data_IF_314643151118
#
_entry.id   IF_314643151118
#
_cell.length_a   1.000
_cell.length_b   1.000
_cell.length_c   1.000
_cell.angle_alpha   90.00
_cell.angle_beta   90.00
_cell.angle_gamma   90.00
#
_symmetry.space_group_name_H-M   'P 1'
#
loop_
_entity.id
_entity.type
_entity.pdbx_description
1 polymer ?
#
# COMPACT_ATOMS: atom_id res chain seq x y z
N UNK A 1 28.72 20.47 -38.23
CA UNK A 1 27.12 20.16 -37.68
C UNK A 1 27.08 18.37 -37.85
N UNK A 2 28.16 17.76 -36.83
CA UNK A 2 27.88 16.33 -36.34
C UNK A 2 27.56 16.15 -35.22
N UNK A 3 28.40 17.07 -34.10
CA UNK A 3 28.10 16.80 -32.52
C UNK A 3 27.34 17.28 -32.18
N UNK A 4 26.71 18.75 -32.54
CA UNK A 4 25.43 18.96 -31.76
C UNK A 4 24.14 18.04 -31.91
N UNK A 5 24.06 17.39 -32.83
CA UNK A 5 22.75 16.61 -33.03
C UNK A 5 22.78 15.24 -32.13
N UNK A 6 24.24 14.38 -32.03
CA UNK A 6 24.72 13.55 -31.29
C UNK A 6 23.99 13.96 -29.39
N UNK A 7 24.63 15.27 -29.12
CA UNK A 7 24.47 15.54 -27.56
C UNK A 7 22.78 15.86 -27.19
N UNK A 8 21.87 16.23 -28.23
CA UNK A 8 20.42 16.71 -27.90
C UNK A 8 19.71 15.01 -27.90
N UNK A 9 19.90 14.04 -29.01
CA UNK A 9 19.55 12.52 -28.27
C UNK A 9 20.00 12.15 -27.35
N UNK A 10 21.06 11.89 -26.78
CA UNK A 10 22.09 11.74 -25.48
C UNK A 10 20.89 12.47 -24.30
N UNK A 11 20.31 13.40 -24.18
CA UNK A 11 20.13 13.95 -23.44
C UNK A 11 18.26 13.82 -23.49
N UNK A 12 17.50 13.54 -24.49
CA UNK A 12 16.51 12.84 -24.47
C UNK A 12 16.29 11.35 -23.76
N UNK A 13 17.17 10.78 -23.79
CA UNK A 13 17.41 9.35 -22.83
C UNK A 13 17.14 9.10 -21.84
N UNK A 14 17.32 10.20 -21.64
CA UNK A 14 17.32 10.16 -19.49
C UNK A 14 15.98 11.19 -19.04
N UNK A 15 15.32 11.03 -19.73
CA UNK A 15 14.00 11.57 -19.44
C UNK A 15 13.01 10.39 -19.54
N UNK A 16 13.50 9.57 -19.69
CA UNK A 16 12.78 8.17 -19.62
C UNK A 16 13.02 7.12 -18.58
N UNK A 17 13.77 6.93 -18.19
CA UNK A 17 13.76 6.28 -16.64
C UNK A 17 13.44 7.20 -15.55
N UNK A 18 12.69 7.97 -15.86
CA UNK A 18 11.37 8.23 -14.69
C UNK A 18 11.00 7.01 -13.63
N UNK A 19 11.53 6.72 -12.90
CA UNK A 19 11.61 5.78 -11.97
C UNK A 19 10.18 5.30 -11.81
N UNK A 20 10.12 3.93 -11.52
CA UNK A 20 8.59 3.28 -10.85
C UNK A 20 8.97 4.22 -9.28
N UNK A 21 8.10 4.84 -9.18
CA UNK A 21 8.28 5.09 -7.62
C UNK A 21 7.98 3.82 -6.94
N UNK A 22 8.34 2.89 -6.02
CA UNK A 22 8.77 1.62 -5.32
C UNK A 22 8.68 2.25 -3.89
N UNK A 23 7.34 1.87 -3.15
CA UNK A 23 7.76 2.14 -1.71
C UNK A 23 6.15 2.81 -1.11
N UNK A 24 6.24 3.92 -0.56
CA UNK A 24 4.85 4.33 -0.07
C UNK A 24 4.42 5.29 -0.43
N UNK A 25 4.90 5.95 -1.66
CA UNK A 25 3.95 6.71 -2.58
C UNK A 25 3.11 5.82 -3.88
N UNK A 26 3.75 4.68 -3.84
CA UNK A 26 3.11 3.67 -4.94
C UNK A 26 2.22 2.90 -4.31
N UNK A 27 2.23 2.53 -3.37
CA UNK A 27 1.16 1.93 -2.49
C UNK A 27 -0.20 2.77 -1.96
N UNK A 28 0.32 4.23 -2.21
CA UNK A 28 -0.76 5.61 -1.83
C UNK A 28 -1.59 5.15 -3.06
N UNK A 29 -0.43 5.30 -4.06
CA UNK A 29 -1.64 5.44 -5.65
C UNK A 29 -2.08 4.25 -5.83
N UNK A 30 -1.76 2.77 -5.45
CA UNK A 30 -2.45 1.54 -5.86
C UNK A 30 -4.23 1.93 -4.87
N UNK A 31 -4.01 1.63 -3.31
CA UNK A 31 -5.05 2.65 -2.88
C UNK A 31 -6.11 3.56 -3.32
N UNK A 32 -5.49 4.77 -3.74
CA UNK A 32 -6.79 5.84 -5.02
C UNK A 32 -7.30 5.06 -5.95
N UNK A 33 -6.60 4.17 -6.53
CA UNK A 33 -6.87 3.49 -7.40
C UNK A 33 -8.24 2.77 -7.25
N UNK A 34 -8.59 2.02 -5.77
CA UNK A 34 -9.12 0.59 -5.45
C UNK A 34 -10.73 1.91 -5.23
N UNK A 35 -10.67 3.54 -5.19
CA UNK A 35 -11.51 3.63 -5.34
C UNK A 35 -12.87 3.54 -5.95
N UNK A 36 -13.99 3.55 -5.76
CA UNK A 36 -15.30 3.23 -6.62
C UNK A 36 -15.02 1.41 -7.12
N UNK A 37 -14.00 0.68 -7.14
CA UNK A 37 -14.42 -0.59 -6.65
C UNK A 37 -14.68 -1.48 -5.68
N UNK A 38 -15.21 -2.76 -5.89
CA UNK A 38 -16.34 -3.30 -5.28
C UNK A 38 -14.92 -3.81 -4.12
N UNK A 39 -15.25 -3.98 -3.12
CA UNK A 39 -14.38 -4.52 -1.86
C UNK A 39 -14.59 -6.39 -1.79
N UNK A 40 -12.81 -6.62 -2.06
CA UNK A 40 -12.74 -8.46 -2.76
C UNK A 40 -12.99 -9.20 -1.44
N UNK A 41 -12.29 -8.77 -0.32
CA UNK A 41 -12.54 -9.64 0.35
C UNK A 41 -13.71 -8.75 1.93
N UNK A 42 -14.45 -9.38 1.70
CA UNK A 42 -15.42 -9.15 3.01
C UNK A 42 -15.54 -10.03 4.60
N UNK A 43 -15.01 -11.15 4.13
CA UNK A 43 -15.03 -11.84 5.76
C UNK A 43 -13.66 -11.79 6.34
N UNK A 44 -13.69 -12.11 7.67
CA UNK A 44 -12.40 -12.05 8.27
C UNK A 44 -11.43 -13.35 8.21
N UNK A 45 -10.56 -12.75 6.73
CA UNK A 45 -9.71 -13.83 6.37
C UNK A 45 -8.21 -13.66 6.76
N UNK A 46 -7.49 -14.64 7.07
CA UNK A 46 -5.88 -14.37 7.27
C UNK A 46 -5.65 -14.91 5.89
N UNK A 47 -4.79 -14.63 5.20
CA UNK A 47 -4.02 -14.70 3.98
C UNK A 47 -2.76 -16.56 4.39
N UNK A 48 -3.07 -17.37 3.78
CA UNK A 48 -1.62 -18.76 3.61
C UNK A 48 -0.27 -18.28 4.24
N UNK A 49 -0.02 -17.04 4.12
CA UNK A 49 1.12 -16.64 4.12
C UNK A 49 1.04 -15.42 5.11
N UNK A 50 0.31 -14.89 5.84
CA UNK A 50 0.28 -14.09 6.92
C UNK A 50 1.14 -14.47 8.08
N UNK A 51 1.87 -13.55 8.77
CA UNK A 51 2.96 -13.47 9.69
C UNK A 51 3.81 -14.46 9.26
N UNK A 52 4.46 -14.93 8.14
CA UNK A 52 5.59 -15.57 7.51
C UNK A 52 6.74 -14.13 7.27
N UNK A 53 8.14 -14.37 7.21
CA UNK A 53 8.64 -13.34 6.39
C UNK A 53 8.60 -13.24 4.88
N UNK A 54 8.69 -12.61 4.42
CA UNK A 54 8.99 -12.28 2.65
C UNK A 54 9.56 -11.59 2.11
N UNK A 55 10.31 -10.82 2.72
CA UNK A 55 11.48 -9.82 2.49
C UNK A 55 12.84 -10.57 3.44
N UNK A 56 13.58 -11.19 3.46
CA UNK A 56 15.06 -11.58 3.91
C UNK A 56 14.26 -11.68 5.56
N UNK A 57 14.66 -11.00 6.48
CA UNK A 57 14.16 -11.24 8.31
C UNK A 57 13.83 -10.26 8.80
N UNK A 58 13.35 -9.02 7.46
CA UNK A 58 12.35 -7.86 8.18
C UNK A 58 11.45 -7.40 7.76
N UNK A 59 10.87 -8.26 6.85
CA UNK A 59 9.20 -7.91 6.51
C UNK A 59 8.52 -9.08 6.96
N UNK A 60 7.40 -9.01 7.97
CA UNK A 60 6.60 -9.79 7.90
C UNK A 60 5.28 -9.88 6.78
N UNK A 61 4.71 -10.13 5.99
CA UNK A 61 3.46 -10.35 5.40
C UNK A 61 1.96 -10.24 6.26
N UNK A 62 1.16 -9.11 6.17
CA UNK A 62 0.24 -8.97 7.47
C UNK A 62 -1.27 -9.21 6.80
N UNK A 63 -1.03 -10.04 5.30
CA UNK A 63 -2.48 -9.48 4.99
C UNK A 63 -3.48 -10.66 5.80
N UNK A 64 -4.30 -9.53 6.29
CA UNK A 64 -5.70 -10.24 6.90
C UNK A 64 -6.69 -8.76 7.26
N UNK A 65 -8.08 -8.84 6.71
CA UNK A 65 -8.98 -8.17 7.35
C UNK A 65 -9.04 -8.64 8.64
N UNK A 66 -8.42 -7.48 9.31
CA UNK A 66 -8.61 -7.74 11.01
C UNK A 66 -9.89 -7.46 11.78
N UNK A 67 -10.60 -6.55 11.08
CA UNK A 67 -11.71 -5.93 12.03
C UNK A 67 -13.19 -5.49 10.63
N UNK A 68 -14.15 -5.41 11.47
CA UNK A 68 -15.43 -4.80 10.21
C UNK A 68 -15.87 -3.79 11.78
N UNK A 69 -16.05 -2.80 11.71
CA UNK A 69 -17.17 -1.46 12.31
C UNK A 69 -17.81 -0.98 11.23
N UNK A 70 -18.81 -0.57 12.03
CA UNK A 70 -19.90 0.10 11.14
C UNK A 70 -20.14 1.55 11.78
N UNK A 71 -19.45 2.46 11.12
CA UNK A 71 -19.89 4.22 10.98
C UNK A 71 -21.29 4.88 11.95
N UNK A 72 -21.46 5.28 12.63
CA UNK A 72 -22.64 6.12 12.74
C UNK A 72 -23.28 6.66 11.77
N UNK A 73 -22.70 6.54 10.30
CA UNK A 73 -23.32 7.27 9.25
C UNK A 73 -24.04 6.13 8.56
N UNK A 74 -23.87 4.89 9.01
CA UNK A 74 -24.05 3.64 8.48
C UNK A 74 -22.71 2.97 7.50
N UNK A 75 -21.82 3.68 6.83
CA UNK A 75 -20.76 3.26 6.60
C UNK A 75 -20.01 2.10 6.88
N UNK A 76 -19.67 1.09 6.22
CA UNK A 76 -19.14 -0.20 6.91
C UNK A 76 -17.54 0.06 6.57
N UNK A 77 -16.67 0.22 8.17
CA UNK A 77 -15.22 0.46 7.68
C UNK A 77 -14.19 -1.10 7.91
N UNK A 78 -13.74 -1.35 6.65
CA UNK A 78 -12.90 -2.73 7.27
C UNK A 78 -11.57 -2.24 7.24
N UNK A 79 -11.14 -3.34 8.43
CA UNK A 79 -9.53 -2.39 9.01
C UNK A 79 -9.02 -3.99 8.17
N UNK A 80 -7.62 -3.57 7.81
CA UNK A 80 -6.72 -4.47 7.50
C UNK A 80 -4.95 -3.87 7.94
N UNK A 81 -4.82 -5.86 8.33
CA UNK A 81 -3.41 -5.43 8.46
C UNK A 81 -2.68 -6.13 6.96
N UNK A 82 -1.91 -4.95 6.76
CA UNK A 82 -1.48 -4.92 5.36
C UNK A 82 -0.02 -6.00 5.44
N UNK A 83 1.00 -5.36 6.14
CA UNK A 83 2.38 -6.22 6.34
C UNK A 83 2.79 -5.26 8.08
N UNK A 84 4.28 -5.98 8.24
CA UNK A 84 4.97 -4.73 9.39
C UNK A 84 6.36 -5.29 9.29
N UNK A 85 7.43 -4.06 8.85
CA UNK A 85 8.81 -3.74 8.71
C UNK A 85 8.89 -3.76 10.36
N UNK A 86 10.15 -4.92 10.83
CA UNK A 86 10.54 -5.24 11.87
C UNK A 86 11.90 -4.66 12.02
N UNK A 87 12.07 -3.90 13.99
CA UNK A 87 13.60 -3.12 14.07
C UNK A 87 14.51 -3.42 13.67
N UNK A 88 14.87 -4.94 13.03
CA UNK A 88 16.16 -5.00 12.22
C UNK A 88 16.33 -4.09 11.15
N UNK A 89 15.38 -3.67 10.47
CA UNK A 89 15.09 -2.94 8.95
C UNK A 89 16.56 -1.39 9.33
N UNK A 90 16.84 -1.16 8.15
CA UNK A 90 17.93 -0.08 8.41
C UNK A 90 17.17 1.41 7.96
N UNK A 91 16.24 1.21 7.69
CA UNK A 91 15.39 2.62 7.61
C UNK A 91 14.47 2.99 8.90
N UNK A 92 14.60 3.45 10.22
CA UNK A 92 13.74 3.18 10.87
C UNK A 92 12.41 3.33 11.24
N UNK A 93 12.85 4.88 10.08
CA UNK A 93 11.20 5.58 10.30
C UNK A 93 9.76 4.95 9.72
N UNK A 94 10.73 3.73 9.00
CA UNK A 94 9.41 2.64 8.18
C UNK A 94 9.29 1.84 9.13
N UNK A 95 9.89 1.12 10.21
CA UNK A 95 9.60 0.24 10.87
C UNK A 95 7.97 0.47 11.79
N UNK A 96 7.64 -0.68 11.62
CA UNK A 96 6.26 -0.82 12.26
C UNK A 96 5.74 -1.59 11.60
N UNK A 97 4.51 -1.42 11.90
CA UNK A 97 2.82 -2.08 11.26
C UNK A 97 2.44 -0.83 9.74
N UNK A 98 1.92 -1.62 9.16
CA UNK A 98 1.20 -1.22 7.85
C UNK A 98 -0.32 -1.32 8.67
N UNK A 99 -1.15 -0.67 8.59
CA UNK A 99 -2.51 -0.64 8.93
C UNK A 99 -3.31 0.23 8.06
N UNK A 100 -4.37 -0.22 7.60
CA UNK A 100 -5.34 0.79 6.48
C UNK A 100 -6.51 0.39 6.40
N UNK A 101 -7.85 0.92 6.46
CA UNK A 101 -9.31 0.85 6.57
C UNK A 101 -9.52 1.05 5.05
N UNK A 102 -10.62 0.53 4.53
CA UNK A 102 -11.73 1.17 3.84
C UNK A 102 -12.98 1.43 4.29
N UNK A 103 -13.54 2.50 3.85
CA UNK A 103 -14.82 2.63 4.09
C UNK A 103 -15.51 2.53 3.06
N UNK A 104 -16.73 1.55 3.35
CA UNK A 104 -17.82 1.18 2.03
C UNK A 104 -19.09 1.38 2.34
N UNK A 105 -19.41 1.35 1.14
CA UNK A 105 -21.03 1.72 1.14
C UNK A 105 -21.79 0.36 1.46
N UNK A 106 -22.28 0.18 2.36
CA UNK A 106 -23.06 -1.11 2.61
C UNK A 106 -24.03 -1.48 1.44
N UNK A 107 -24.45 -0.96 0.88
CA UNK A 107 -25.66 -1.05 -0.11
C UNK A 107 -25.16 -1.42 -1.79
N UNK A 108 -24.28 -1.35 -1.64
CA UNK A 108 -23.04 -1.39 -2.99
C UNK A 108 -21.70 -2.06 -3.33
N UNK A 109 -21.50 -2.07 -1.67
CA UNK A 109 -20.05 -2.55 -1.58
C UNK A 109 -18.74 -1.91 -1.90
N UNK A 110 -19.52 -0.95 -2.36
CA UNK A 110 -18.31 0.14 -3.07
C UNK A 110 -17.40 0.81 -2.17
N UNK A 111 -16.10 0.33 -2.14
CA UNK A 111 -14.64 1.05 -1.55
C UNK A 111 -15.06 2.82 -1.78
N UNK A 112 -15.30 3.50 -0.73
CA UNK A 112 -15.86 5.29 -1.10
C UNK A 112 -15.08 5.72 -0.56
N UNK A 113 -14.01 5.54 0.43
CA UNK A 113 -12.92 5.86 1.25
C UNK A 113 -11.70 5.02 1.26
N UNK A 114 -10.80 5.66 1.71
CA UNK A 114 -9.43 4.95 2.52
C UNK A 114 -8.67 5.73 3.32
N UNK A 115 -7.91 4.96 4.28
CA UNK A 115 -6.79 6.09 5.47
C UNK A 115 -6.29 4.82 6.02
N UNK A 116 -5.38 5.65 6.46
CA UNK A 116 -4.44 5.00 7.99
C UNK A 116 -5.15 4.66 9.03
N UNK A 117 -4.64 3.32 9.58
CA UNK A 117 -5.58 2.71 10.53
C UNK A 117 -4.97 3.52 12.25
N UNK A 118 -5.22 3.63 13.21
CA UNK A 118 -4.58 4.10 14.62
C UNK A 118 -3.58 3.07 14.86
N UNK A 119 -2.70 3.09 15.44
CA UNK A 119 -1.64 2.45 15.88
C UNK A 119 -0.79 1.82 14.46
N UNK A 120 -1.08 2.32 13.48
CA UNK A 120 -0.11 1.74 12.34
C UNK A 120 1.13 2.65 12.50
N UNK A 121 2.11 2.69 11.64
CA UNK A 121 2.84 3.63 10.50
C UNK A 121 2.69 3.59 9.08
N UNK A 122 2.26 4.46 8.54
CA UNK A 122 1.84 4.99 7.23
C UNK A 122 2.93 4.77 6.32
N UNK A 123 4.28 5.41 6.87
CA UNK A 123 5.58 4.55 6.15
C UNK A 123 5.90 3.27 6.38
N UNK A 124 5.81 2.42 7.26
CA UNK A 124 5.31 0.75 6.75
C UNK A 124 4.78 0.88 5.86
N UNK A 125 3.68 1.11 5.15
CA UNK A 125 2.88 0.63 4.34
C UNK A 125 3.23 1.01 2.98
N UNK A 126 4.27 0.48 2.07
CA UNK A 126 5.07 0.44 0.90
C UNK A 126 4.91 -1.19 -0.07
N UNK A 127 5.23 -0.96 -1.53
CA UNK A 127 5.38 -1.86 -2.11
C UNK A 127 6.77 -2.06 -2.27
N UNK A 128 7.09 -3.49 -1.96
CA UNK A 128 9.04 -4.13 -1.78
C UNK A 128 8.77 -4.94 -3.30
N UNK A 129 9.48 -4.12 -4.16
CA UNK A 129 9.71 -4.87 -5.84
C UNK A 129 10.83 -5.87 -5.70
#
# INVERSE_FOLDING_TARGET
MKGITNILVSTALIMFIGGCTVGHEDFIRYLNMNIGESIEIQELTRSSNAGNLIRADYLIDGEGLTNITVLDNGVVRYHFSIQEILSNYSAKDEVGKCLIYYDVDPHTNIIIAWGFDKGGNPLSCRTFI
#
